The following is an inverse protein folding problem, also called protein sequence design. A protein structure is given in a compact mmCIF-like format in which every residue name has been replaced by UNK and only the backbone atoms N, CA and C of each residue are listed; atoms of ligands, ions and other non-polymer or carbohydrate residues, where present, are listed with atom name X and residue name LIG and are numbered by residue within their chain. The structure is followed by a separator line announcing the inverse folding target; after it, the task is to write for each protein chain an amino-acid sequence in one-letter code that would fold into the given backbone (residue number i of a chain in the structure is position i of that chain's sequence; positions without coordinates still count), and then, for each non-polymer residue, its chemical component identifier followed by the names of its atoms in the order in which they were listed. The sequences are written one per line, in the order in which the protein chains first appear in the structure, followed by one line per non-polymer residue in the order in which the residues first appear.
data_IF_045581791784
#
_entry.id   IF_045581791784
#
_cell.length_a   1.000
_cell.length_b   1.000
_cell.length_c   1.000
_cell.angle_alpha   90.00
_cell.angle_beta   90.00
_cell.angle_gamma   90.00
#
_symmetry.space_group_name_H-M   'P 1'
#
loop_
_entity.id
_entity.type
_entity.pdbx_description
1 polymer ?
#
# COMPACT_ATOMS: atom_id res chain seq x y z
N UNK A 1 27.22 5.62 -34.38
CA UNK A 1 28.03 5.30 -32.73
C UNK A 1 27.10 6.62 -31.65
N UNK A 2 26.30 6.50 -31.08
CA UNK A 2 26.04 7.38 -30.10
C UNK A 2 27.42 6.77 -28.99
N UNK A 3 27.62 8.19 -27.99
CA UNK A 3 28.10 8.11 -27.29
C UNK A 3 27.75 7.73 -25.85
N UNK A 4 28.31 6.70 -24.86
CA UNK A 4 28.36 6.57 -23.62
C UNK A 4 27.67 7.74 -22.83
N UNK A 5 26.50 7.80 -22.52
CA UNK A 5 25.86 8.74 -21.70
C UNK A 5 26.91 8.67 -20.10
N UNK A 6 28.01 9.54 -20.26
CA UNK A 6 29.17 9.75 -19.22
C UNK A 6 28.65 10.25 -17.87
N UNK A 7 28.08 9.03 -16.75
CA UNK A 7 27.81 9.09 -15.39
C UNK A 7 26.84 9.20 -14.50
N UNK A 8 26.06 7.99 -14.39
CA UNK A 8 25.36 7.59 -13.23
C UNK A 8 25.45 7.77 -11.92
N UNK A 9 25.36 9.53 -11.67
CA UNK A 9 25.27 10.23 -10.73
C UNK A 9 24.00 10.34 -10.75
N UNK A 10 23.03 9.72 -10.06
CA UNK A 10 21.66 9.39 -9.51
C UNK A 10 21.42 11.02 -8.78
N UNK A 11 20.77 11.72 -9.64
CA UNK A 11 20.87 13.42 -9.04
C UNK A 11 20.47 13.18 -7.86
N UNK A 12 21.05 13.70 -6.89
CA UNK A 12 20.76 13.71 -5.32
C UNK A 12 19.59 14.50 -5.19
N UNK A 13 18.29 14.47 -6.03
CA UNK A 13 17.02 15.05 -5.20
C UNK A 13 17.14 15.61 -4.37
N UNK A 14 17.39 16.92 -3.76
CA UNK A 14 17.12 17.29 -2.54
C UNK A 14 15.84 17.03 -2.06
N UNK A 15 15.46 16.25 -1.10
CA UNK A 15 14.61 15.87 -0.33
C UNK A 15 13.70 17.06 -0.06
N UNK A 16 12.57 17.75 -0.78
CA UNK A 16 11.70 17.92 -0.02
C UNK A 16 10.27 17.75 -0.37
N UNK A 17 10.28 16.50 1.17
CA UNK A 17 8.86 16.03 1.30
C UNK A 17 8.09 17.06 0.65
N UNK A 18 7.46 16.56 -0.31
CA UNK A 18 6.30 17.36 -1.18
C UNK A 18 4.59 16.75 -0.86
N UNK A 19 4.01 16.98 0.17
CA UNK A 19 2.58 16.52 0.30
C UNK A 19 2.17 17.03 -0.93
N UNK A 20 1.41 16.14 -1.23
CA UNK A 20 0.09 16.86 -2.43
C UNK A 20 -0.66 18.01 -2.16
N UNK A 21 -0.28 19.18 -2.83
CA UNK A 21 -0.65 20.39 -2.84
C UNK A 21 -1.90 20.27 -2.04
N UNK A 22 -2.35 21.38 -0.84
CA UNK A 22 -3.98 21.59 -0.15
C UNK A 22 -3.74 23.10 -1.32
N UNK A 23 -4.98 23.35 -2.24
CA UNK A 23 -5.37 24.69 -2.32
C UNK A 23 -6.23 25.13 -1.37
N UNK A 24 -5.64 26.13 -0.63
CA UNK A 24 -6.38 26.82 0.48
C UNK A 24 -7.50 28.01 -0.35
N UNK A 25 -8.89 27.90 -0.32
CA UNK A 25 -9.79 28.84 -0.59
C UNK A 25 -10.12 29.42 0.71
N UNK A 26 -9.66 30.90 1.18
CA UNK A 26 -10.50 31.95 2.08
C UNK A 26 -11.31 31.98 2.17
N UNK A 27 -11.68 31.82 3.60
CA UNK A 27 -12.42 31.43 4.36
C UNK A 27 -13.37 33.16 4.95
N UNK A 28 -14.11 33.70 4.57
CA UNK A 28 -14.72 34.90 5.43
C UNK A 28 -14.85 34.64 6.66
N UNK A 29 -14.32 35.19 8.05
CA UNK A 29 -14.83 35.30 9.29
C UNK A 29 -16.46 35.67 9.62
N UNK A 30 -16.81 34.67 10.32
CA UNK A 30 -18.17 35.09 11.14
C UNK A 30 -18.06 34.69 12.54
N UNK A 31 -17.68 34.63 13.67
CA UNK A 31 -18.07 34.45 15.01
C UNK A 31 -19.44 34.89 15.19
N UNK A 32 -20.25 33.97 15.83
CA UNK A 32 -21.12 33.88 16.72
C UNK A 32 -21.24 32.92 17.70
N UNK A 33 -20.85 33.53 18.95
CA UNK A 33 -21.31 32.75 19.91
C UNK A 33 -22.34 32.08 20.35
N UNK A 34 -22.73 30.66 20.59
CA UNK A 34 -23.57 29.84 21.20
C UNK A 34 -23.23 28.40 21.82
N UNK A 35 -23.60 28.24 22.94
CA UNK A 35 -23.65 26.83 23.93
C UNK A 35 -23.87 25.79 22.61
N UNK A 36 -22.59 24.73 22.64
CA UNK A 36 -23.01 23.44 22.18
C UNK A 36 -23.00 22.24 23.04
N UNK A 37 -25.02 21.97 22.74
CA UNK A 37 -25.32 20.74 22.70
C UNK A 37 -25.08 19.63 22.12
N UNK A 38 -23.84 18.72 22.57
CA UNK A 38 -23.30 17.86 21.41
C UNK A 38 -24.36 17.13 20.69
N UNK A 39 -25.03 17.44 20.08
CA UNK A 39 -26.27 16.19 19.60
C UNK A 39 -24.83 15.56 18.12
N UNK A 40 -25.06 14.43 18.30
CA UNK A 40 -24.38 13.64 17.22
C UNK A 40 -25.47 12.70 16.22
N UNK A 41 -25.07 13.05 15.21
CA UNK A 41 -26.02 12.18 13.90
C UNK A 41 -25.28 10.73 14.18
N UNK A 42 -26.21 9.82 14.79
CA UNK A 42 -25.72 8.32 14.43
C UNK A 42 -25.97 8.02 12.91
N UNK A 43 -24.90 7.54 12.38
CA UNK A 43 -25.47 6.81 10.71
C UNK A 43 -26.57 5.59 11.25
N UNK A 44 -27.68 6.18 10.90
CA UNK A 44 -29.22 5.62 10.75
C UNK A 44 -28.76 4.31 9.49
N UNK A 45 -28.28 3.14 9.33
CA UNK A 45 -28.47 1.72 8.55
C UNK A 45 -30.11 1.96 8.32
N UNK A 46 -30.35 1.95 7.44
CA UNK A 46 -32.12 2.04 7.05
C UNK A 46 -32.53 0.58 7.30
N UNK A 47 -33.25 0.38 8.47
CA UNK A 47 -34.05 -0.77 8.98
C UNK A 47 -34.75 -1.50 7.69
N UNK A 48 -34.54 -2.13 7.04
CA UNK A 48 -35.41 -2.35 6.38
C UNK A 48 -36.21 -4.07 6.88
N UNK A 49 -37.06 -3.59 8.03
CA UNK A 49 -37.47 -4.92 8.07
C UNK A 49 -39.12 -3.47 8.53
N UNK A 50 -39.68 -3.35 7.81
CA UNK A 50 -41.00 -2.72 8.24
C UNK A 50 -42.07 -3.99 8.44
N UNK A 51 -42.41 -4.73 9.65
CA UNK A 51 -43.73 -5.03 9.90
C UNK A 51 -43.45 -5.12 11.63
N UNK A 52 -44.18 -4.14 12.03
CA UNK A 52 -44.60 -4.00 13.29
C UNK A 52 -45.55 -5.45 13.48
N UNK A 53 -45.10 -6.13 14.91
CA UNK A 53 -46.19 -6.99 15.89
C UNK A 53 -45.12 -6.75 17.20
N UNK A 54 -45.71 -5.93 18.02
CA UNK A 54 -45.93 -6.48 19.85
C UNK A 54 -44.90 -7.17 20.56
N UNK A 55 -43.67 -6.44 20.95
CA UNK A 55 -43.05 -7.48 21.89
C UNK A 55 -42.58 -6.26 22.67
N UNK A 56 -43.43 -6.35 24.22
CA UNK A 56 -42.31 -5.82 25.41
C UNK A 56 -41.84 -6.76 25.61
N UNK A 57 -40.42 -6.27 25.55
CA UNK A 57 -39.28 -7.28 25.74
C UNK A 57 -38.07 -5.65 25.74
N UNK A 58 -37.29 -5.85 26.82
CA UNK A 58 -36.08 -4.57 26.56
C UNK A 58 -35.23 -4.71 25.26
N UNK A 59 -35.79 -3.91 24.30
CA UNK A 59 -35.16 -3.60 23.34
C UNK A 59 -33.70 -3.55 22.90
N UNK A 60 -33.21 -5.12 22.52
CA UNK A 60 -31.80 -5.00 22.25
C UNK A 60 -31.54 -4.04 20.80
N UNK A 61 -31.50 -2.79 21.62
CA UNK A 61 -31.30 -1.48 20.83
C UNK A 61 -29.73 -1.74 20.11
N UNK A 62 -29.54 -3.03 19.92
CA UNK A 62 -27.84 -2.73 19.23
C UNK A 62 -27.94 -3.86 17.81
N UNK A 63 -26.64 -2.98 17.19
CA UNK A 63 -26.26 -3.50 15.60
C UNK A 63 -26.35 -5.27 16.52
N UNK A 64 -26.61 -6.14 15.59
CA UNK A 64 -26.32 -7.17 15.44
C UNK A 64 -24.58 -7.72 14.60
N UNK A 65 -24.44 -8.67 15.18
CA UNK A 65 -22.86 -8.92 14.22
C UNK A 65 -22.61 -9.06 12.75
N UNK A 66 -24.08 -9.75 12.31
CA UNK A 66 -24.39 -9.43 10.84
C UNK A 66 -24.36 -7.98 10.68
N UNK A 67 -24.76 -6.91 11.25
CA UNK A 67 -25.04 -5.42 11.39
C UNK A 67 -23.33 -5.17 10.78
N UNK A 68 -22.03 -5.28 11.72
CA UNK A 68 -21.07 -5.45 11.92
C UNK A 68 -20.48 -6.02 10.79
N UNK A 69 -20.78 -6.74 10.59
CA UNK A 69 -20.01 -7.59 9.17
C UNK A 69 -20.11 -6.91 8.09
N UNK A 70 -21.69 -6.16 7.92
CA UNK A 70 -21.79 -5.44 6.59
C UNK A 70 -21.34 -3.64 6.61
N UNK A 71 -21.24 -3.68 8.15
CA UNK A 71 -20.35 -2.18 8.61
C UNK A 71 -18.89 -2.59 7.83
N UNK A 72 -17.98 -3.67 8.36
CA UNK A 72 -16.86 -3.53 8.00
C UNK A 72 -17.05 -3.86 6.67
N UNK A 73 -17.59 -4.77 5.81
CA UNK A 73 -17.67 -4.24 4.60
C UNK A 73 -17.83 -2.96 3.63
N UNK A 74 -18.96 -2.22 4.42
CA UNK A 74 -18.80 -1.13 3.57
C UNK A 74 -17.72 0.12 3.90
N UNK A 75 -16.68 -0.07 5.22
CA UNK A 75 -15.80 0.83 5.98
C UNK A 75 -14.42 0.19 4.71
N UNK A 76 -14.24 -1.34 4.41
CA UNK A 76 -13.37 -1.79 3.17
C UNK A 76 -13.51 -1.52 1.87
N UNK A 77 -14.92 -1.09 1.31
CA UNK A 77 -14.96 -0.32 0.31
C UNK A 77 -14.44 1.07 0.39
N UNK A 78 -15.04 1.86 1.36
CA UNK A 78 -14.47 3.04 1.43
C UNK A 78 -13.35 3.63 1.92
N UNK A 79 -12.49 2.60 2.33
CA UNK A 79 -11.15 2.58 2.35
C UNK A 79 -10.32 2.33 1.26
N UNK A 80 -10.62 1.30 0.12
CA UNK A 80 -10.37 0.63 -1.09
C UNK A 80 -10.81 2.13 -1.75
N UNK A 81 -11.57 3.14 -1.85
CA UNK A 81 -12.34 3.85 -2.53
C UNK A 81 -11.37 4.96 -2.58
N UNK A 82 -11.42 5.23 -1.43
CA UNK A 82 -9.95 6.11 -0.41
C UNK A 82 -8.50 6.30 -0.81
N UNK A 83 -7.86 4.81 -1.07
CA UNK A 83 -6.80 4.51 -0.88
C UNK A 83 -6.33 4.16 -2.37
N UNK A 84 -7.10 3.99 -3.47
CA UNK A 84 -7.07 3.66 -4.75
C UNK A 84 -6.78 4.89 -5.51
N UNK A 85 -8.65 5.81 -5.25
CA UNK A 85 -9.17 7.01 -5.92
C UNK A 85 -8.85 8.43 -5.43
N UNK A 86 -8.17 8.43 -4.07
CA UNK A 86 -7.62 9.30 -3.67
C UNK A 86 -9.26 10.73 -3.11
N UNK A 87 -10.23 10.02 -3.29
CA UNK A 87 -11.59 10.37 -2.73
C UNK A 87 -11.79 10.80 -1.17
N UNK A 88 -11.38 11.99 -1.17
CA UNK A 88 -11.97 12.62 0.28
C UNK A 88 -12.80 12.31 0.78
N UNK A 89 -14.10 12.13 -0.18
CA UNK A 89 -15.64 11.88 1.01
C UNK A 89 -15.58 10.37 1.15
N UNK A 90 -14.47 9.41 0.74
CA UNK A 90 -14.65 8.43 1.41
C UNK A 90 -14.01 8.35 2.37
N UNK A 91 -12.55 9.33 2.41
CA UNK A 91 -11.73 9.35 3.96
C UNK A 91 -12.90 9.47 4.97
N UNK A 92 -13.62 10.46 4.80
CA UNK A 92 -14.73 11.11 5.91
C UNK A 92 -14.98 9.84 6.41
N UNK A 93 -15.86 9.46 5.69
CA UNK A 93 -16.93 8.02 5.59
C UNK A 93 -16.15 6.82 6.30
N UNK A 94 -15.35 6.88 5.88
CA UNK A 94 -14.15 5.27 5.79
C UNK A 94 -13.94 5.90 8.09
N UNK A 95 -13.51 7.16 8.16
CA UNK A 95 -13.27 7.74 9.64
C UNK A 95 -14.35 7.45 10.26
N UNK A 96 -15.98 7.19 9.68
CA UNK A 96 -17.06 7.44 10.81
C UNK A 96 -17.64 5.99 10.72
N UNK A 97 -17.31 5.22 9.31
CA UNK A 97 -17.68 4.11 9.65
C UNK A 97 -16.68 3.12 10.95
N UNK A 98 -15.58 3.27 11.00
CA UNK A 98 -14.94 2.45 11.54
C UNK A 98 -15.04 3.20 13.01
N UNK A 99 -14.83 4.40 13.87
CA UNK A 99 -15.08 4.95 14.96
C UNK A 99 -16.74 4.46 15.03
N UNK A 100 -18.28 4.35 14.63
CA UNK A 100 -19.15 3.76 14.54
C UNK A 100 -18.95 1.70 15.11
N UNK A 101 -18.47 0.99 14.30
CA UNK A 101 -17.50 0.07 14.68
C UNK A 101 -17.15 -0.06 16.17
N UNK A 102 -15.80 0.79 16.43
CA UNK A 102 -15.19 0.81 17.59
C UNK A 102 -16.13 0.91 18.62
N UNK A 103 -16.91 2.18 18.47
CA UNK A 103 -18.45 2.73 19.78
C UNK A 103 -19.21 1.06 20.21
N UNK A 104 -19.29 0.53 19.02
CA UNK A 104 -20.63 -0.82 18.84
C UNK A 104 -20.24 -1.55 19.83
N UNK A 105 -18.69 -2.12 19.22
CA UNK A 105 -18.02 -3.20 20.01
C UNK A 105 -17.30 -2.35 21.66
N UNK A 106 -17.75 -1.13 21.96
CA UNK A 106 -17.34 -0.85 22.72
C UNK A 106 -18.62 -0.98 23.88
N UNK A 107 -19.28 -0.63 23.11
CA UNK A 107 -20.79 -0.86 24.12
C UNK A 107 -21.17 -2.38 24.47
N UNK A 108 -21.27 -3.33 23.61
CA UNK A 108 -21.37 -4.37 23.40
C UNK A 108 -20.50 -5.17 24.81
N UNK A 109 -19.30 -4.70 24.95
CA UNK A 109 -17.95 -4.94 25.60
C UNK A 109 -18.53 -5.06 27.65
N UNK A 110 -19.25 -3.20 27.42
CA UNK A 110 -19.57 -2.76 28.00
C UNK A 110 -20.77 -3.54 28.79
N UNK A 111 -21.43 -4.04 28.33
CA UNK A 111 -22.98 -4.50 28.52
C UNK A 111 -22.74 -6.22 28.95
N UNK A 112 -21.78 -6.62 28.15
CA UNK A 112 -21.24 -8.02 28.99
C UNK A 112 -20.92 -7.90 30.71
N UNK A 113 -20.30 -7.08 30.34
CA UNK A 113 -19.35 -6.72 31.52
C UNK A 113 -20.47 -6.50 33.01
N UNK A 114 -21.60 -6.14 32.65
CA UNK A 114 -22.87 -5.34 33.44
C UNK A 114 -23.66 -6.69 33.62
N UNK A 115 -23.71 -7.48 32.75
CA UNK A 115 -24.83 -8.29 32.68
C UNK A 115 -23.45 -9.89 32.26
N UNK A 116 -23.82 -10.51 33.59
CA UNK A 116 -22.79 -11.53 33.29
C UNK A 116 -23.40 -12.83 33.21
N UNK A 117 -25.16 -12.82 32.67
CA UNK A 117 -25.41 -13.86 31.72
C UNK A 117 -25.46 -13.64 30.18
N UNK A 118 -24.83 -12.46 30.11
CA UNK A 118 -24.55 -11.83 28.24
C UNK A 118 -23.00 -12.74 28.32
N UNK A 119 -22.95 -13.70 27.25
CA UNK A 119 -21.96 -13.77 26.67
C UNK A 119 -21.44 -12.69 26.07
N UNK A 120 -20.19 -11.97 26.06
CA UNK A 120 -19.51 -11.62 24.61
C UNK A 120 -19.37 -12.63 23.69
N UNK A 121 -20.09 -12.33 22.42
CA UNK A 121 -20.09 -12.82 20.95
C UNK A 121 -18.59 -12.83 20.73
N UNK A 122 -17.83 -14.09 20.62
CA UNK A 122 -15.97 -14.48 20.48
C UNK A 122 -15.92 -13.28 19.17
N UNK A 123 -16.16 -12.55 18.31
CA UNK A 123 -16.06 -12.08 17.00
C UNK A 123 -16.17 -10.51 17.79
N UNK A 124 -16.27 -9.90 18.76
CA UNK A 124 -16.23 -8.42 19.16
C UNK A 124 -15.50 -8.03 19.37
N UNK A 125 -14.11 -8.85 20.03
CA UNK A 125 -12.81 -8.06 19.81
C UNK A 125 -12.13 -8.02 18.83
N UNK A 126 -12.44 -9.54 17.78
CA UNK A 126 -11.69 -8.87 16.68
C UNK A 126 -12.33 -7.40 15.87
N UNK A 127 -13.51 -7.55 15.48
CA UNK A 127 -13.63 -6.45 14.82
C UNK A 127 -13.39 -5.14 15.96
N UNK A 128 -12.92 -4.85 17.18
CA UNK A 128 -12.53 -3.95 17.97
C UNK A 128 -11.34 -4.02 17.30
N UNK A 129 -10.32 -5.37 17.41
CA UNK A 129 -8.84 -4.92 16.90
C UNK A 129 -8.70 -4.46 15.45
N UNK A 130 -9.57 -5.12 14.70
CA UNK A 130 -9.79 -5.06 13.33
C UNK A 130 -9.69 -3.14 12.79
N UNK A 131 -11.16 -2.67 13.57
CA UNK A 131 -11.40 -1.29 13.30
C UNK A 131 -10.10 -0.20 13.98
N UNK A 132 -9.65 -1.07 15.22
CA UNK A 132 -8.63 0.22 15.75
C UNK A 132 -7.65 0.18 14.88
N UNK A 133 -6.91 -0.96 14.33
CA UNK A 133 -6.46 -1.10 13.67
C UNK A 133 -5.92 -0.45 12.12
N UNK A 134 -6.98 -0.51 11.71
CA UNK A 134 -7.13 0.12 10.42
C UNK A 134 -7.35 1.81 10.62
N UNK A 135 -8.05 2.29 11.66
CA UNK A 135 -7.94 3.22 11.69
C UNK A 135 -6.65 4.38 12.31
N UNK A 136 -5.89 3.50 13.22
CA UNK A 136 -4.50 3.88 12.99
C UNK A 136 -3.88 4.09 11.51
N UNK A 137 -3.52 2.94 11.02
CA UNK A 137 -3.09 2.94 9.73
C UNK A 137 -3.48 4.10 8.89
N UNK A 138 -4.76 4.47 8.73
CA UNK A 138 -5.58 5.13 8.17
C UNK A 138 -5.45 6.73 8.69
N UNK A 139 -5.20 7.22 10.04
CA UNK A 139 -5.24 8.56 10.72
C UNK A 139 -3.60 8.91 10.58
N UNK A 140 -3.19 7.64 11.17
CA UNK A 140 -1.45 7.65 11.26
C UNK A 140 -0.34 6.48 10.58
N UNK A 141 -0.63 6.90 9.30
CA UNK A 141 0.36 5.80 8.41
C UNK A 141 1.48 5.51 8.07
N UNK A 142 1.93 4.55 8.48
CA UNK A 142 3.20 4.07 8.26
C UNK A 142 4.21 4.63 7.71
N UNK A 143 5.47 5.73 8.50
CA UNK A 143 6.32 6.32 7.10
C UNK A 143 5.90 7.24 6.75
N UNK A 144 4.62 8.25 7.07
CA UNK A 144 3.63 9.32 6.62
C UNK A 144 3.55 10.12 7.59
N UNK A 145 3.31 11.33 7.19
CA UNK A 145 2.94 12.48 8.48
C UNK A 145 1.56 12.03 8.43
N UNK A 146 0.68 12.21 10.51
CA UNK A 146 -0.45 12.04 10.53
C UNK A 146 -1.23 12.96 9.77
N UNK A 147 -2.83 12.44 9.62
CA UNK A 147 -3.61 13.38 9.13
C UNK A 147 -4.61 14.18 9.66
N UNK A 148 -4.01 14.69 10.51
CA UNK A 148 -4.74 16.27 11.64
C UNK A 148 -5.58 16.52 11.21
N UNK A 149 -5.87 16.61 9.84
CA UNK A 149 -7.34 17.41 9.50
C UNK A 149 -8.55 15.99 9.61
N UNK A 150 -8.19 15.18 9.94
CA UNK A 150 -8.89 13.75 10.14
C UNK A 150 -9.24 13.17 11.72
N UNK A 151 -8.20 13.52 12.51
CA UNK A 151 -7.76 12.88 13.63
C UNK A 151 -8.73 13.89 14.69
N UNK A 152 -9.59 13.07 15.34
CA UNK A 152 -10.70 14.48 16.51
C UNK A 152 -9.92 14.12 17.83
N UNK A 153 -10.14 15.51 18.60
CA UNK A 153 -9.60 15.54 20.21
C UNK A 153 -8.54 14.39 20.62
N UNK A 154 -9.77 13.58 21.03
CA UNK A 154 -9.49 12.59 22.08
C UNK A 154 -9.23 11.26 21.68
N UNK A 155 -8.74 11.21 19.91
CA UNK A 155 -7.67 10.37 19.36
C UNK A 155 -6.48 9.80 19.77
N UNK A 156 -6.08 9.29 19.70
CA UNK A 156 -4.63 9.04 19.44
C UNK A 156 -3.90 9.82 18.26
N UNK A 157 -3.06 10.33 18.36
CA UNK A 157 -2.34 11.19 17.55
C UNK A 157 -0.88 9.95 16.97
N UNK A 158 -0.93 9.07 17.54
CA UNK A 158 0.52 7.99 17.06
C UNK A 158 -0.12 6.48 17.08
N UNK A 159 0.64 6.12 15.71
CA UNK A 159 0.68 4.35 15.39
C UNK A 159 0.57 3.66 16.38
N UNK A 160 1.86 3.75 17.06
CA UNK A 160 2.16 2.87 18.07
C UNK A 160 1.11 2.55 19.39
N UNK A 161 0.01 4.03 19.72
CA UNK A 161 -0.87 3.71 20.27
C UNK A 161 -1.65 3.09 20.14
N UNK A 162 -2.87 3.19 18.56
CA UNK A 162 -3.45 2.63 17.77
C UNK A 162 -3.18 1.01 18.17
N UNK A 163 -2.11 0.53 17.98
CA UNK A 163 -1.36 -0.96 17.71
C UNK A 163 -1.33 -1.65 18.99
N UNK A 164 -1.03 -0.46 20.22
CA UNK A 164 -1.58 -0.73 21.52
C UNK A 164 -3.22 -0.97 22.16
N UNK A 165 -4.15 -0.37 21.23
CA UNK A 165 -5.60 -1.21 21.52
C UNK A 165 -5.96 -2.05 20.70
N UNK A 166 -5.52 -1.77 19.74
CA UNK A 166 -5.72 -3.09 18.81
C UNK A 166 -5.01 -4.54 19.45
N UNK A 167 -3.93 -4.55 19.74
CA UNK A 167 -2.92 -5.31 20.40
C UNK A 167 -4.08 -6.02 21.76
N UNK A 168 -3.98 -5.15 22.35
CA UNK A 168 -5.23 -5.71 23.84
C UNK A 168 -6.69 -6.34 23.27
N UNK A 169 -7.20 -5.69 22.56
CA UNK A 169 -8.10 -6.39 22.07
C UNK A 169 -8.24 -7.84 21.42
N UNK A 170 -7.04 -8.01 20.69
CA UNK A 170 -7.09 -9.52 19.95
C UNK A 170 -6.07 -10.44 20.88
N UNK A 171 -5.35 -9.72 22.62
CA UNK A 171 -4.97 -10.66 23.42
C UNK A 171 -5.96 -11.59 24.03
N UNK A 172 -7.68 -11.14 24.05
CA UNK A 172 -8.68 -11.49 24.64
C UNK A 172 -9.22 -12.60 23.97
N UNK A 173 -8.97 -12.61 22.36
CA UNK A 173 -8.97 -14.16 21.94
C UNK A 173 -8.06 -15.03 21.62
N UNK A 174 -7.01 -14.46 21.71
CA UNK A 174 -6.33 -16.26 21.43
C UNK A 174 -6.27 -17.23 22.44
N UNK A 175 -7.32 -16.91 23.82
CA UNK A 175 -8.00 -17.82 24.59
C UNK A 175 -8.70 -18.98 23.90
N UNK A 176 -9.42 -18.30 22.96
CA UNK A 176 -10.71 -19.12 22.55
C UNK A 176 -10.64 -19.66 20.88
N UNK A 177 -9.51 -19.69 20.43
CA UNK A 177 -9.51 -20.49 19.72
C UNK A 177 -9.87 -19.97 18.28
N UNK A 178 -8.52 -20.12 17.46
CA UNK A 178 -8.62 -19.14 16.18
C UNK A 178 -9.67 -17.87 15.47
N UNK A 179 -8.62 -17.15 15.10
CA UNK A 179 -10.00 -15.59 14.63
C UNK A 179 -10.50 -16.73 13.76
N UNK A 180 -11.74 -15.50 13.43
CA UNK A 180 -12.63 -16.29 12.62
C UNK A 180 -12.36 -15.59 10.75
N UNK A 181 -12.49 -16.09 9.78
CA UNK A 181 -12.16 -16.20 8.55
C UNK A 181 -11.72 -14.72 8.18
N UNK A 182 -12.52 -13.97 8.53
CA UNK A 182 -12.58 -11.93 7.98
C UNK A 182 -11.54 -11.41 9.10
N UNK A 183 -11.13 -12.08 9.88
CA UNK A 183 -9.96 -11.26 10.62
C UNK A 183 -8.87 -12.00 10.77
N UNK A 184 -8.12 -13.09 9.55
CA UNK A 184 -6.94 -13.85 10.30
C UNK A 184 -6.12 -12.93 9.50
N UNK A 185 -5.70 -11.76 8.71
CA UNK A 185 -4.58 -10.64 8.60
C UNK A 185 -4.54 -9.93 9.63
N UNK A 186 -5.45 -9.72 10.63
CA UNK A 186 -5.37 -8.43 11.64
C UNK A 186 -4.15 -8.94 12.80
N UNK A 187 -3.85 -9.79 13.02
CA UNK A 187 -2.86 -10.16 13.91
C UNK A 187 -1.24 -10.15 13.42
N UNK A 188 -1.36 -11.29 11.89
CA UNK A 188 -0.40 -10.59 11.07
C UNK A 188 0.08 -8.57 10.34
N UNK A 189 -0.87 -8.35 10.27
CA UNK A 189 -0.75 -6.69 10.00
C UNK A 189 -0.25 -6.03 11.26
N UNK A 190 -0.57 -6.41 12.36
CA UNK A 190 -0.77 -5.71 13.60
C UNK A 190 0.97 -6.29 13.82
N UNK A 191 1.49 -7.58 13.72
CA UNK A 191 2.71 -7.82 14.12
C UNK A 191 3.44 -7.20 13.32
N UNK A 192 3.41 -6.75 11.72
CA UNK A 192 4.48 -6.11 11.17
C UNK A 192 4.28 -4.43 11.10
N UNK A 193 3.33 -4.11 11.84
CA UNK A 193 2.99 -2.71 12.05
C UNK A 193 4.02 -2.34 13.43
N UNK A 194 3.97 -3.21 14.38
CA UNK A 194 5.07 -3.14 15.53
C UNK A 194 6.22 -2.84 14.92
N UNK A 195 6.82 -4.15 13.95
CA UNK A 195 7.92 -4.46 13.64
C UNK A 195 8.71 -3.06 12.92
N UNK A 196 7.87 -2.98 12.25
CA UNK A 196 8.36 -1.20 11.55
C UNK A 196 8.61 -0.02 12.33
N UNK A 197 7.39 0.05 13.48
CA UNK A 197 7.91 0.86 14.35
C UNK A 197 8.96 0.58 15.01
N UNK A 198 9.05 -0.56 15.39
CA UNK A 198 10.55 -1.01 16.31
C UNK A 198 11.92 -0.84 15.05
N UNK A 199 11.78 -0.64 13.68
CA UNK A 199 13.14 -0.40 13.11
C UNK A 199 14.08 -1.47 12.99
N UNK A 200 13.41 -2.60 13.67
CA UNK A 200 14.46 -4.12 13.92
C UNK A 200 14.30 -4.66 12.09
N UNK A 201 15.33 -4.79 11.18
CA UNK A 201 15.73 -5.73 10.00
C UNK A 201 14.91 -6.74 10.03
N UNK A 202 16.03 -7.67 10.95
CA UNK A 202 15.45 -9.21 11.13
C UNK A 202 14.29 -9.29 10.99
N UNK A 203 13.77 -9.16 12.57
CA UNK A 203 11.90 -8.69 12.73
C UNK A 203 10.67 -8.65 11.61
N UNK A 204 11.48 -7.65 11.28
CA UNK A 204 10.55 -7.10 9.77
C UNK A 204 10.51 -8.46 8.73
N UNK A 205 11.47 -9.03 7.74
CA UNK A 205 11.37 -9.81 7.15
C UNK A 205 10.71 -10.96 7.82
N UNK A 206 10.79 -11.12 9.09
CA UNK A 206 10.16 -12.19 9.48
C UNK A 206 8.28 -12.20 9.72
N UNK A 207 7.93 -11.04 9.62
CA UNK A 207 6.64 -10.67 10.15
C UNK A 207 6.38 -10.60 8.51
N UNK A 208 7.20 -9.73 7.57
CA UNK A 208 6.70 -9.55 5.95
C UNK A 208 6.20 -10.86 5.23
N UNK A 209 7.30 -11.44 5.94
CA UNK A 209 6.86 -13.01 5.23
C UNK A 209 5.48 -13.88 5.74
N UNK A 210 5.34 -13.88 7.38
CA UNK A 210 4.06 -14.07 7.68
C UNK A 210 2.61 -13.66 7.35
N UNK A 211 3.15 -12.58 6.98
CA UNK A 211 1.96 -11.64 6.75
C UNK A 211 1.30 -11.66 5.04
N UNK A 212 2.82 -11.99 4.32
CA UNK A 212 2.43 -12.18 2.99
C UNK A 212 2.07 -13.63 2.41
N UNK A 213 2.81 -14.54 3.40
CA UNK A 213 1.77 -15.92 3.16
C UNK A 213 0.25 -15.99 3.19
N UNK A 214 -0.16 -15.15 4.74
CA UNK A 214 -1.67 -15.30 5.51
C UNK A 214 -2.59 -13.97 4.44
N UNK A 215 -1.87 -12.86 3.77
CA UNK A 215 -2.41 -12.21 2.48
C UNK A 215 -2.63 -12.77 1.33
N UNK A 216 -1.72 -13.37 0.86
CA UNK A 216 -1.97 -14.31 -0.71
C UNK A 216 -3.02 -15.31 -0.44
N UNK A 217 -2.94 -16.03 0.56
CA UNK A 217 -3.74 -16.99 0.85
C UNK A 217 -5.25 -16.80 1.11
N UNK A 218 -5.55 -15.00 1.89
CA UNK A 218 -6.81 -14.45 1.87
C UNK A 218 -7.61 -14.43 0.28
N UNK A 219 -6.58 -13.95 0.17
CA UNK A 219 -6.61 -13.20 -1.74
C UNK A 219 -6.96 -14.57 -2.87
N UNK A 220 -6.37 -15.60 -2.76
CA UNK A 220 -6.70 -16.59 -3.36
C UNK A 220 -8.08 -17.12 -3.05
N UNK A 221 -8.65 -17.05 -1.27
CA UNK A 221 -9.66 -17.90 -0.75
C UNK A 221 -11.27 -17.04 -1.03
N UNK A 222 -10.45 -15.71 -1.21
CA UNK A 222 -12.04 -14.06 -1.23
C UNK A 222 -11.91 -14.31 -2.63
N UNK A 223 -13.24 -15.55 -3.36
CA UNK A 223 -13.22 -15.55 -4.50
C UNK A 223 -14.67 -14.54 -4.55
N UNK A 224 -15.33 -14.40 -4.07
CA UNK A 224 -16.68 -13.81 -4.12
C UNK A 224 -16.86 -12.07 -3.82
N UNK A 225 -16.09 -11.82 -3.17
CA UNK A 225 -16.42 -10.47 -2.68
C UNK A 225 -15.06 -9.42 -3.36
N UNK A 226 -15.35 -8.22 -4.01
CA UNK A 226 -14.35 -7.23 -4.69
C UNK A 226 -13.87 -6.69 -3.70
N UNK A 227 -14.87 -5.87 -2.89
CA UNK A 227 -14.52 -5.08 -2.12
C UNK A 227 -13.40 -5.47 -1.20
N UNK A 228 -13.45 -6.58 -0.74
CA UNK A 228 -12.57 -6.94 0.39
C UNK A 228 -11.35 -7.21 -0.32
N UNK A 229 -11.21 -7.80 -1.56
CA UNK A 229 -10.01 -7.82 -1.84
C UNK A 229 -9.28 -6.45 -2.82
N UNK A 230 -10.33 -5.86 -3.11
CA UNK A 230 -9.71 -3.94 -2.95
C UNK A 230 -8.94 -3.46 -1.94
N UNK A 231 -10.06 -4.26 -1.19
CA UNK A 231 -9.06 -3.74 0.55
C UNK A 231 -7.64 -4.26 0.93
N UNK A 232 -7.69 -5.65 0.80
CA UNK A 232 -6.51 -6.49 0.55
C UNK A 232 -5.43 -5.70 -0.06
N UNK A 233 -5.56 -5.41 -1.36
CA UNK A 233 -4.24 -4.92 -1.91
C UNK A 233 -4.42 -3.52 -1.75
N UNK A 234 -5.09 -2.57 -1.64
CA UNK A 234 -5.25 -1.30 -1.03
C UNK A 234 -3.84 -1.11 -0.04
N UNK A 235 -4.80 -2.30 1.21
CA UNK A 235 -3.34 -2.19 2.62
C UNK A 235 -2.22 -2.87 2.41
N UNK A 236 -1.94 -3.69 1.19
CA UNK A 236 -0.88 -4.38 0.70
C UNK A 236 0.03 -3.37 0.03
N UNK A 237 -0.44 -2.80 -0.60
CA UNK A 237 0.45 -1.51 -1.64
C UNK A 237 0.67 -0.32 -0.32
N UNK A 238 -0.02 0.21 0.76
CA UNK A 238 0.42 1.19 1.43
C UNK A 238 1.42 0.40 2.63
N UNK A 239 1.42 -0.84 2.83
CA UNK A 239 2.54 -1.37 3.86
C UNK A 239 3.67 -1.61 2.71
N UNK A 240 3.82 -2.17 1.77
CA UNK A 240 5.02 -1.89 1.13
C UNK A 240 5.86 -1.05 0.67
N UNK A 241 4.74 0.27 0.55
CA UNK A 241 5.46 1.82 0.93
C UNK A 241 6.02 1.98 1.66
N UNK A 242 5.72 1.59 2.94
CA UNK A 242 6.07 2.09 4.29
C UNK A 242 7.62 1.06 4.56
N UNK A 243 7.37 0.09 4.09
CA UNK A 243 8.48 -1.21 4.06
C UNK A 243 10.04 -0.11 3.26
N UNK A 244 9.52 0.27 2.38
CA UNK A 244 10.57 1.09 1.32
C UNK A 244 11.63 1.36 1.35
N UNK A 245 11.55 3.17 2.69
CA UNK A 245 12.39 3.78 2.57
C UNK A 245 13.83 2.81 4.21
N UNK A 246 13.19 1.97 4.56
CA UNK A 246 13.87 0.88 5.41
C UNK A 246 14.89 0.21 4.51
N UNK A 247 14.97 0.00 3.11
CA UNK A 247 15.58 -0.34 2.04
C UNK A 247 16.81 1.16 1.38
N UNK A 248 16.48 1.68 1.39
CA UNK A 248 17.44 3.44 1.29
C UNK A 248 18.21 3.38 1.88
N UNK A 249 18.51 4.00 3.37
CA UNK A 249 18.83 4.12 4.31
C UNK A 249 20.54 3.12 4.25
N UNK A 250 20.23 1.84 3.91
CA UNK A 250 20.95 0.73 3.76
C UNK A 250 21.37 -0.10 2.94
N UNK A 251 21.80 0.69 1.44
CA UNK A 251 21.99 0.64 0.67
C UNK A 251 22.88 0.03 0.70
N UNK A 252 24.15 -1.38 1.12
CA UNK A 252 25.17 -1.90 0.59
C UNK A 252 25.56 -3.01 0.72
N UNK A 253 25.41 -3.68 1.84
CA UNK A 253 26.16 -4.76 2.54
C UNK A 253 25.65 -6.31 3.23
N UNK A 254 24.34 -6.63 2.94
CA UNK A 254 23.78 -7.88 3.42
C UNK A 254 22.99 -8.81 2.32
N UNK A 255 23.02 -10.28 2.44
CA UNK A 255 22.49 -11.44 2.13
C UNK A 255 20.89 -11.13 1.94
N UNK A 256 21.03 -10.25 3.57
CA UNK A 256 19.41 -9.96 3.81
C UNK A 256 18.20 -8.93 3.00
N UNK A 257 19.39 -8.45 2.00
CA UNK A 257 18.10 -7.37 1.25
C UNK A 257 18.18 -7.90 0.79
N UNK A 258 19.15 -9.19 -0.40
CA UNK A 258 18.33 -9.62 -1.65
C UNK A 258 17.20 -10.72 -1.13
N UNK A 259 17.08 -11.29 -0.05
CA UNK A 259 16.00 -11.71 0.47
C UNK A 259 14.54 -11.32 0.64
N UNK A 260 15.01 -10.37 1.09
CA UNK A 260 13.40 -9.17 1.07
C UNK A 260 13.31 -8.54 0.12
N UNK A 261 13.51 -8.05 -1.16
CA UNK A 261 13.76 -7.99 -2.45
C UNK A 261 13.31 -9.31 -3.05
N UNK A 262 13.27 -10.57 -2.74
CA UNK A 262 12.66 -11.30 -3.17
C UNK A 262 11.67 -11.69 -2.78
N UNK A 263 11.27 -11.57 -1.85
CA UNK A 263 9.85 -11.95 -0.65
C UNK A 263 8.67 -10.83 -0.77
N UNK A 264 9.14 -9.47 -1.43
CA UNK A 264 8.55 -8.19 -1.80
C UNK A 264 8.22 -8.59 -3.27
N UNK A 265 9.32 -8.80 -4.19
CA UNK A 265 8.88 -9.43 -5.55
C UNK A 265 7.77 -10.32 -5.51
N UNK A 266 7.89 -11.40 -4.73
CA UNK A 266 7.07 -12.72 -4.73
C UNK A 266 5.87 -12.73 -4.29
N UNK A 267 5.61 -11.56 -3.74
CA UNK A 267 4.34 -10.63 -2.45
C UNK A 267 3.76 -10.23 -3.92
N UNK A 268 4.50 -8.87 -4.49
CA UNK A 268 3.62 -8.29 -5.73
C UNK A 268 2.99 -8.80 -7.04
N UNK A 269 4.40 -10.11 -7.29
CA UNK A 269 3.76 -10.73 -8.35
C UNK A 269 2.93 -11.69 -8.05
N UNK A 270 2.28 -12.33 -7.02
CA UNK A 270 1.35 -12.69 -6.27
C UNK A 270 -0.17 -11.66 -6.43
N UNK A 271 0.08 -10.45 -5.56
CA UNK A 271 -0.86 -9.45 -5.57
C UNK A 271 -1.53 -8.68 -7.01
N UNK A 272 -0.08 -9.49 -8.05
CA UNK A 272 -0.45 -8.86 -9.45
C UNK A 272 -1.17 -9.70 -10.17
N UNK A 273 -0.95 -11.35 -10.08
CA UNK A 273 -1.99 -12.30 -9.98
C UNK A 273 -3.03 -12.56 -10.05
N UNK A 274 -3.34 -11.58 -8.68
CA UNK A 274 -4.39 -11.96 -7.61
C UNK A 274 -5.60 -10.86 -8.26
N UNK A 275 -4.89 -9.57 -8.85
CA UNK A 275 -5.51 -7.99 -9.22
C UNK A 275 -5.92 -8.48 -10.24
N UNK A 276 -4.96 -9.29 -11.58
CA UNK A 276 -5.53 -9.98 -12.86
C UNK A 276 -6.76 -10.57 -13.21
N UNK A 277 -6.85 -11.42 -12.54
CA UNK A 277 -8.13 -12.25 -11.84
C UNK A 277 -9.55 -11.64 -11.23
N UNK A 278 -9.29 -10.22 -10.83
CA UNK A 278 -10.16 -9.50 -10.03
C UNK A 278 -12.09 -9.99 -10.76
N UNK A 279 -12.32 -10.25 -9.94
CA UNK A 279 -13.91 -10.35 -10.17
C UNK A 279 -14.46 -9.09 -11.20
N UNK A 280 -14.81 -8.95 -12.04
CA UNK A 280 -14.61 -7.05 -12.77
C UNK A 280 -16.24 -7.55 -13.00
N UNK A 281 -17.30 -6.54 -12.24
CA UNK A 281 -18.74 -6.71 -12.39
C UNK A 281 -18.97 -5.79 -13.71
N UNK A 282 -19.77 -5.61 -14.33
CA UNK A 282 -20.46 -4.77 -15.12
C UNK A 282 -20.09 -3.12 -15.17
N UNK A 283 -20.26 -3.01 -14.02
CA UNK A 283 -20.29 -1.34 -13.45
C UNK A 283 -18.74 -1.18 -13.84
N UNK A 284 -19.45 -0.01 -14.26
CA UNK A 284 -17.81 0.97 -14.49
C UNK A 284 -16.96 1.18 -13.91
N UNK A 285 -17.64 1.66 -12.47
CA UNK A 285 -16.68 2.00 -11.30
C UNK A 285 -16.33 0.55 -10.46
N UNK A 286 -17.15 -0.52 -10.38
CA UNK A 286 -15.86 -1.74 -10.18
C UNK A 286 -14.82 -1.90 -11.53
N UNK A 287 -14.99 -1.71 -12.78
CA UNK A 287 -13.89 -1.88 -13.50
C UNK A 287 -12.70 -0.91 -13.57
N UNK A 288 -12.96 0.43 -12.70
CA UNK A 288 -12.40 1.55 -12.96
C UNK A 288 -11.12 0.96 -11.35
N UNK A 289 -12.09 0.88 -10.54
CA UNK A 289 -11.46 0.36 -9.18
C UNK A 289 -10.58 -1.00 -9.44
N UNK A 290 -10.84 -1.92 -10.49
CA UNK A 290 -9.87 -3.15 -10.76
C UNK A 290 -8.75 -2.10 -11.45
N UNK A 291 -8.91 -1.38 -12.17
CA UNK A 291 -8.25 -0.82 -13.21
C UNK A 291 -6.48 -0.30 -12.43
N UNK A 292 -7.05 0.66 -11.27
CA UNK A 292 -6.38 1.77 -10.93
C UNK A 292 -5.44 0.40 -9.83
N UNK A 293 -6.03 -1.08 -9.36
CA UNK A 293 -5.66 -1.44 -8.48
C UNK A 293 -4.57 -2.45 -9.40
N UNK A 294 -4.37 -2.85 -10.73
CA UNK A 294 -3.51 -3.34 -11.27
C UNK A 294 -2.39 -2.50 -11.47
N UNK A 295 -3.17 -1.50 -11.92
CA UNK A 295 -2.20 0.03 -12.42
C UNK A 295 -0.87 -0.07 -11.24
N UNK A 296 -1.60 0.16 -9.70
CA UNK A 296 -0.62 0.27 -8.67
C UNK A 296 0.12 -0.51 -8.18
N UNK A 297 -0.34 -2.03 -8.32
CA UNK A 297 0.88 -3.06 -8.28
C UNK A 297 1.80 -3.12 -8.79
N UNK A 298 1.41 -2.52 -10.39
CA UNK A 298 1.91 -2.98 -11.67
C UNK A 298 2.75 -2.06 -11.35
N UNK A 299 2.86 -0.87 -11.00
CA UNK A 299 3.73 -0.05 -10.54
C UNK A 299 4.78 -0.08 -9.45
N UNK A 300 4.76 -0.59 -8.66
CA UNK A 300 5.08 -0.03 -7.47
C UNK A 300 6.15 -1.33 -7.73
N UNK A 301 5.74 -2.82 -8.71
CA UNK A 301 6.43 -3.77 -8.51
C UNK A 301 8.02 -3.23 -9.70
N UNK A 302 7.32 -2.63 -11.04
CA UNK A 302 8.36 -1.94 -11.59
C UNK A 302 9.11 -1.00 -10.82
N UNK A 303 8.92 0.08 -9.78
CA UNK A 303 9.50 0.41 -9.11
C UNK A 303 10.23 0.05 -8.14
N UNK A 304 10.18 -0.85 -7.57
CA UNK A 304 10.93 -1.76 -6.62
C UNK A 304 12.22 -2.76 -7.18
N UNK A 305 11.49 -3.13 -8.28
CA UNK A 305 12.38 -3.76 -9.56
C UNK A 305 14.37 -2.57 -9.75
N UNK A 306 13.19 -1.66 -10.05
CA UNK A 306 14.01 -0.39 -10.87
C UNK A 306 15.10 0.21 -9.73
N UNK A 307 14.33 0.28 -8.40
CA UNK A 307 15.31 0.55 -6.96
C UNK A 307 16.46 0.11 -6.92
N UNK A 308 16.05 -1.60 -6.89
CA UNK A 308 17.65 -2.68 -7.05
C UNK A 308 17.78 -2.71 -7.84
N UNK A 309 17.22 -2.51 -8.85
CA UNK A 309 18.60 -2.67 -10.30
C UNK A 309 19.43 -1.77 -10.72
N UNK A 310 19.50 -0.61 -10.07
CA UNK A 310 19.86 1.22 -9.82
C UNK A 310 20.94 0.51 -8.89
N UNK A 311 20.42 0.35 -7.88
CA UNK A 311 21.32 -0.08 -6.58
C UNK A 311 22.48 -1.11 -6.60
N UNK A 312 22.26 -2.20 -7.70
CA UNK A 312 22.91 -3.13 -8.30
C UNK A 312 23.76 -2.45 -9.23
N UNK A 313 23.52 -1.80 -10.06
CA UNK A 313 24.25 -1.61 -11.35
C UNK A 313 25.26 -0.29 -10.34
N UNK A 314 25.18 0.37 -9.38
CA UNK A 314 26.00 1.28 -8.75
C UNK A 314 27.23 0.55 -8.10
N UNK A 315 26.77 -0.78 -8.08
CA UNK A 315 28.06 -1.36 -7.30
C UNK A 315 29.02 -2.10 -8.36
N UNK A 316 28.30 -2.31 -9.45
CA UNK A 316 29.38 -2.85 -10.91
C UNK A 316 29.90 -2.09 -11.64
N UNK A 317 29.27 -0.52 -11.12
CA UNK A 317 29.90 0.66 -11.76
C UNK A 317 31.42 0.61 -10.78
N UNK A 318 31.36 0.67 -9.47
CA UNK A 318 32.30 0.92 -8.56
C UNK A 318 33.60 -0.12 -8.59
N UNK A 319 32.63 -1.16 -8.95
CA UNK A 319 33.77 -2.44 -9.34
C UNK A 319 34.45 -2.41 -10.26
N UNK A 320 33.82 -2.45 -11.72
CA UNK A 320 34.21 -2.53 -12.91
C UNK A 320 35.16 -0.85 -13.63
N UNK A 321 34.33 -0.22 -12.87
CA UNK A 321 35.01 1.17 -13.69
C UNK A 321 35.67 2.38 -12.41
N UNK A 322 36.29 1.96 -11.47
CA UNK A 322 36.58 2.50 -10.28
C UNK A 322 37.16 4.04 -10.93
N UNK A 323 36.71 5.53 -9.70
CA UNK A 323 37.28 6.90 -10.67
C UNK A 323 38.81 7.16 -10.68
N UNK A 324 39.38 6.40 -10.07
CA UNK A 324 40.82 6.47 -10.00
C UNK A 324 41.72 5.98 -11.36
N UNK A 325 41.10 5.44 -12.22
CA UNK A 325 42.12 4.94 -13.54
C UNK A 325 41.57 5.85 -14.82
N UNK A 326 42.64 6.84 -14.94
CA UNK A 326 42.64 7.89 -15.80
C UNK A 326 43.27 7.38 -17.23
N UNK A 327 43.45 6.18 -17.71
CA UNK A 327 43.10 6.03 -18.96
C UNK A 327 42.05 5.77 -19.66
N UNK A 328 41.76 5.87 -20.88
CA UNK A 328 40.36 5.91 -21.46
C UNK A 328 40.02 4.66 -22.02
N UNK A 329 39.39 3.52 -21.03
CA UNK A 329 38.49 2.10 -21.32
C UNK A 329 38.30 2.24 -22.93
N UNK A 330 38.63 1.70 -23.84
CA UNK A 330 38.57 1.25 -25.21
C UNK A 330 36.94 1.17 -25.29
N UNK A 331 36.22 2.12 -25.97
CA UNK A 331 34.91 2.14 -26.10
C UNK A 331 34.36 0.99 -26.42
N UNK A 332 34.73 -0.08 -27.18
CA UNK A 332 34.73 -1.50 -27.56
C UNK A 332 34.63 -2.74 -26.64
N UNK A 333 35.43 -2.45 -25.57
CA UNK A 333 35.40 -3.19 -24.28
C UNK A 333 34.60 -3.14 -23.59
N UNK A 334 33.91 -4.49 -23.22
CA UNK A 334 32.83 -4.72 -22.10
C UNK A 334 33.53 -5.32 -20.93
N UNK A 335 34.31 -4.54 -19.77
CA UNK A 335 34.92 -5.04 -18.71
C UNK A 335 34.21 -5.96 -17.72
N UNK A 336 32.90 -5.48 -17.88
CA UNK A 336 32.27 -6.45 -16.86
C UNK A 336 31.86 -7.68 -17.18
N UNK A 337 32.62 -8.98 -15.83
CA UNK A 337 32.11 -9.93 -15.69
C UNK A 337 30.97 -10.73 -16.07
N UNK A 338 30.28 -10.95 -17.26
CA UNK A 338 28.96 -11.64 -17.09
C UNK A 338 28.71 -12.80 -16.21
N UNK A 339 29.73 -13.39 -15.59
CA UNK A 339 29.25 -14.51 -14.65
C UNK A 339 28.79 -13.80 -13.60
N UNK A 340 29.18 -12.32 -13.44
CA UNK A 340 29.14 -11.95 -11.73
C UNK A 340 27.72 -11.96 -11.40
N UNK A 341 27.30 -12.83 -10.33
CA UNK A 341 26.33 -12.77 -9.91
C UNK A 341 25.59 -11.70 -9.59
N UNK A 342 25.75 -10.55 -9.39
CA UNK A 342 25.30 -9.01 -9.12
C UNK A 342 25.25 -8.39 -10.37
N UNK A 343 25.70 -8.86 -11.36
CA UNK A 343 25.62 -8.84 -12.91
C UNK A 343 24.33 -9.33 -13.39
N UNK A 344 24.26 -10.11 -13.01
CA UNK A 344 22.93 -11.19 -13.54
C UNK A 344 22.23 -10.48 -12.69
N UNK A 345 21.52 -10.39 -11.67
CA UNK A 345 20.74 -9.96 -10.84
C UNK A 345 20.43 -8.38 -11.38
N UNK A 346 21.31 -7.91 -11.41
CA UNK A 346 21.11 -6.30 -12.04
C UNK A 346 20.27 -6.55 -13.36
N UNK A 347 20.59 -7.25 -14.28
CA UNK A 347 19.77 -7.22 -15.54
C UNK A 347 18.48 -7.89 -15.09
N UNK A 348 18.52 -9.05 -14.38
CA UNK A 348 16.75 -9.53 -13.97
C UNK A 348 16.30 -8.24 -13.59
N UNK A 349 16.56 -7.53 -12.61
CA UNK A 349 15.60 -6.59 -11.71
C UNK A 349 15.38 -5.72 -12.73
N UNK A 350 16.03 -4.86 -13.46
CA UNK A 350 16.08 -4.38 -14.54
C UNK A 350 15.12 -4.57 -15.64
N UNK A 351 15.01 -5.44 -16.53
CA UNK A 351 13.97 -6.39 -17.14
C UNK A 351 12.68 -6.71 -16.55
N UNK A 352 12.95 -6.71 -15.34
CA UNK A 352 11.35 -6.46 -14.53
C UNK A 352 10.71 -5.52 -14.32
N UNK A 353 11.65 -4.28 -14.52
CA UNK A 353 11.12 -3.03 -14.33
C UNK A 353 10.52 -2.77 -15.39
N UNK A 354 11.25 -2.39 -16.77
CA UNK A 354 10.98 -2.43 -17.93
C UNK A 354 9.58 -2.74 -18.42
N UNK A 355 9.83 -4.32 -18.13
CA UNK A 355 8.37 -5.27 -18.37
C UNK A 355 6.78 -4.62 -17.71
N UNK A 356 7.11 -4.06 -16.42
CA UNK A 356 6.22 -3.71 -15.55
C UNK A 356 5.75 -2.77 -16.02
N UNK A 357 6.91 -1.40 -15.75
CA UNK A 357 6.53 -0.10 -16.10
C UNK A 357 5.77 -0.04 -17.63
N UNK A 358 6.06 -1.06 -18.74
CA UNK A 358 5.78 -1.46 -19.97
C UNK A 358 4.02 -1.61 -19.70
N UNK A 359 3.79 -2.41 -18.52
CA UNK A 359 2.16 -2.74 -18.66
C UNK A 359 1.56 -1.84 -18.09
N UNK A 360 2.09 -0.84 -17.20
CA UNK A 360 1.76 0.10 -16.56
C UNK A 360 1.05 1.16 -17.17
N UNK A 361 2.24 1.27 -18.24
CA UNK A 361 2.07 2.31 -19.18
C UNK A 361 1.21 2.44 -19.92
N UNK A 362 0.75 0.59 -20.77
CA UNK A 362 -0.57 0.41 -21.19
C UNK A 362 -1.78 0.76 -20.60
N UNK A 363 -1.90 -0.02 -19.30
CA UNK A 363 -3.13 0.29 -18.39
C UNK A 363 -3.63 1.85 -18.58
N UNK A 364 -2.45 2.77 -18.16
CA UNK A 364 -2.81 4.25 -18.35
C UNK A 364 -3.67 4.68 -19.52
N UNK A 365 -2.79 4.06 -20.56
CA UNK A 365 -3.39 4.29 -22.30
C UNK A 365 -4.89 3.66 -22.25
N UNK A 366 -4.91 2.83 -21.72
CA UNK A 366 -6.56 1.82 -21.69
C UNK A 366 -7.71 1.98 -21.47
N UNK A 367 -7.62 2.61 -20.16
CA UNK A 367 -8.47 2.46 -18.97
C UNK A 367 -8.91 4.42 -18.60
N UNK A 368 -10.22 4.86 -19.09
CA UNK A 368 -10.32 6.28 -19.13
C UNK A 368 -10.07 6.89 -17.38
N UNK A 369 -9.82 6.21 -16.78
CA UNK A 369 -10.02 6.55 -15.20
C UNK A 369 -8.26 7.00 -15.32
N UNK A 370 -7.64 6.06 -15.36
CA UNK A 370 -6.25 6.12 -15.54
C UNK A 370 -5.84 6.96 -16.62
N UNK A 371 -6.20 6.94 -17.16
CA UNK A 371 -6.13 8.60 -18.56
C UNK A 371 -6.86 9.71 -17.75
N UNK A 372 -7.00 9.75 -16.88
CA UNK A 372 -7.63 10.97 -16.13
C UNK A 372 -7.03 11.36 -14.77
N UNK A 373 -5.88 10.26 -14.65
CA UNK A 373 -5.27 10.59 -13.23
C UNK A 373 -3.76 11.82 -13.03
N UNK A 374 -3.99 11.83 -14.31
CA UNK A 374 -2.96 13.53 -14.51
C UNK A 374 -2.11 13.10 -15.28
N UNK A 375 -1.87 14.83 -16.13
CA UNK A 375 -0.28 14.80 -16.95
C UNK A 375 0.95 14.34 -15.77
N UNK A 376 0.63 14.91 -14.76
CA UNK A 376 2.06 14.33 -13.95
C UNK A 376 2.40 12.62 -13.75
N UNK A 377 1.19 12.23 -13.02
CA UNK A 377 1.32 10.45 -13.04
C UNK A 377 1.54 9.78 -14.70
N UNK A 378 1.53 10.61 -15.63
CA UNK A 378 1.69 9.92 -17.09
C UNK A 378 3.51 10.41 -17.29
N UNK A 379 3.91 11.82 -17.08
CA UNK A 379 5.05 12.24 -17.00
C UNK A 379 5.61 11.15 -15.99
N UNK A 380 5.52 11.11 -14.86
CA UNK A 380 6.75 10.32 -14.19
C UNK A 380 6.59 8.92 -14.09
N UNK A 381 5.32 8.25 -14.81
CA UNK A 381 5.97 7.08 -15.26
C UNK A 381 6.62 6.67 -16.98
N UNK A 382 6.64 8.02 -17.56
CA UNK A 382 7.55 7.89 -18.47
C UNK A 382 9.33 8.07 -18.30
N UNK A 383 9.40 9.40 -17.45
CA UNK A 383 10.77 9.39 -16.43
C UNK A 383 10.96 7.93 -16.41
N UNK A 384 10.40 7.28 -14.82
CA UNK A 384 10.99 5.83 -14.99
C UNK A 384 11.02 5.15 -15.42
N UNK A 385 10.05 4.93 -16.37
CA UNK A 385 10.73 4.18 -17.58
C UNK A 385 11.89 4.20 -18.13
N UNK A 386 12.05 5.73 -19.02
CA UNK A 386 13.38 6.42 -19.57
C UNK A 386 14.25 5.92 -18.95
N UNK A 387 14.51 6.08 -17.34
CA UNK A 387 15.93 6.18 -16.62
C UNK A 387 15.78 4.26 -16.17
N UNK A 388 15.04 3.41 -16.68
CA UNK A 388 15.10 2.06 -16.48
C UNK A 388 15.81 1.73 -17.47
N UNK A 389 15.32 2.02 -18.82
CA UNK A 389 15.73 1.50 -20.29
C UNK A 389 17.24 2.06 -20.21
N UNK A 390 17.19 3.63 -19.86
CA UNK A 390 18.77 3.85 -19.92
C UNK A 390 19.69 3.17 -19.04
N UNK A 391 19.41 2.70 -17.86
CA UNK A 391 20.11 2.14 -16.77
C UNK A 391 20.81 0.70 -17.28
N UNK A 392 19.31 -0.15 -17.94
CA UNK A 392 19.22 -1.44 -18.88
C UNK A 392 20.63 -1.56 -20.16
N UNK A 393 20.39 -0.25 -20.77
CA UNK A 393 21.40 0.05 -22.09
C UNK A 393 22.88 0.46 -21.35
N UNK A 394 23.20 0.92 -20.46
CA UNK A 394 24.76 0.91 -19.37
C UNK A 394 24.97 -0.11 -19.29
N UNK A 395 23.98 -1.49 -18.98
CA UNK A 395 24.39 -2.82 -18.76
C UNK A 395 24.73 -3.81 -19.75
N UNK A 396 23.99 -3.52 -20.75
CA UNK A 396 24.09 -4.21 -21.89
C UNK A 396 25.34 -4.09 -22.28
N UNK A 397 26.11 -5.54 -23.28
CA UNK A 397 26.93 -5.37 -24.34
C UNK A 397 26.57 -4.52 -25.12
N UNK A 398 27.87 -4.70 -26.20
CA UNK A 398 28.12 -3.55 -27.32
C UNK A 398 27.15 -3.85 -28.07
N UNK A 399 26.09 -3.35 -29.13
CA UNK A 399 25.43 -4.33 -30.34
C UNK A 399 24.30 -4.26 -30.09
N UNK A 400 23.53 -4.93 -31.11
CA UNK A 400 22.05 -4.61 -31.35
C UNK A 400 21.09 -4.28 -29.99
N UNK A 401 21.07 -5.19 -29.33
CA UNK A 401 20.30 -5.22 -27.99
C UNK A 401 20.47 -4.00 -27.21
N UNK A 402 21.38 -3.49 -26.97
CA UNK A 402 21.67 -1.77 -26.52
C UNK A 402 21.34 -0.76 -27.26
N UNK A 403 21.47 -0.92 -28.76
CA UNK A 403 20.68 0.02 -29.20
C UNK A 403 19.11 0.15 -29.40
N UNK A 404 19.05 -1.21 -29.70
CA UNK A 404 17.45 -0.98 -29.52
C UNK A 404 16.52 -0.17 -28.06
N UNK A 405 17.43 -0.94 -26.88
CA UNK A 405 17.29 -0.12 -25.35
C UNK A 405 16.90 1.42 -25.15
N UNK A 406 18.08 1.91 -26.30
CA UNK A 406 18.36 3.36 -25.97
C UNK A 406 17.45 4.13 -26.86
N UNK A 407 17.10 3.36 -28.10
CA UNK A 407 16.18 3.62 -29.01
C UNK A 407 14.73 3.82 -28.70
N UNK A 408 14.41 3.16 -27.76
CA UNK A 408 13.50 2.84 -26.81
C UNK A 408 13.33 3.75 -25.85
N UNK A 409 14.71 4.62 -25.45
CA UNK A 409 14.58 5.08 -24.08
C UNK A 409 14.56 6.61 -24.98
N UNK A 410 14.97 6.79 -26.26
CA UNK A 410 14.53 8.47 -26.79
C UNK A 410 13.35 8.44 -27.28
N UNK A 411 12.63 7.14 -27.43
CA UNK A 411 11.04 7.58 -28.20
C UNK A 411 9.86 7.68 -26.89
N UNK A 412 10.47 7.82 -25.69
CA UNK A 412 9.62 8.62 -24.48
C UNK A 412 10.30 9.49 -24.38
N UNK A 413 11.49 10.22 -24.59
CA UNK A 413 11.20 11.64 -24.68
C UNK A 413 11.87 12.19 -23.88
N UNK A 414 13.08 11.59 -23.35
CA UNK A 414 13.73 11.83 -21.71
C UNK A 414 15.17 12.79 -22.48
N UNK A 415 15.18 12.32 -23.48
CA UNK A 415 16.92 12.84 -23.50
C UNK A 415 17.34 12.60 -25.04
N UNK A 416 18.19 13.68 -25.96
CA UNK A 416 18.42 13.53 -27.07
C UNK A 416 20.09 12.90 -26.95
N UNK A 417 20.15 12.39 -27.63
CA UNK A 417 21.62 11.87 -27.79
C UNK A 417 22.71 12.05 -28.54
#
# INVERSE_FOLDING_TARGET
MGKRPLGLKATKNNKKSRTLANNAATVPDNRSSGQSETSYTTVALRTTSATDQDKDGPEDDGLTIEDLLELKSQAEDQLANFRLLSNPESAAESGNLLRGICHECHRRVQLAALEPSRELECSTMSFLGWATLELGLFLTPLGADPRAELILPDEPDALNRWCAISSRALSSEKDSGALSGHFRLVQPTLDLALALLDSKSDDIVEKLQTWGAVMTEELVKTQIVLSHQLWLISSALEIIEAVSPTWDDHVVESHGQQKLFDKLRTLLESLAMAAANLPVSDDPLDKSRAAVARYSITYQLANRALVHGSALAEKIEDQYFPESEKEPVDEDEFPIDTSDPNYQNTLIALNLADQHFTIAKKLMETDPLLKDMGEEVAKDLKTQLSETLLTLGNMLEPGPKREAVYERASELGGFEF
#
